data_IF_779722952580
#
_entry.id   IF_779722952580
#
_cell.length_a   1.000
_cell.length_b   1.000
_cell.length_c   1.000
_cell.angle_alpha   90.00
_cell.angle_beta   90.00
_cell.angle_gamma   90.00
#
_symmetry.space_group_name_H-M   'P 1'
#
loop_
_entity.id
_entity.type
_entity.pdbx_description
1 polymer ?
#
# COMPACT_ATOMS: atom_id res chain seq x y z
N UNK A 1 -78.15 -15.82 -70.60
CA UNK A 1 -76.74 -15.56 -71.14
C UNK A 1 -75.44 -16.38 -70.52
N UNK A 2 -74.64 -16.93 -71.34
CA UNK A 2 -73.50 -17.22 -71.50
C UNK A 2 -73.27 -17.65 -69.43
N UNK A 3 -73.03 -19.38 -69.09
CA UNK A 3 -71.61 -20.12 -69.09
C UNK A 3 -70.58 -19.34 -67.70
N UNK A 4 -69.82 -19.85 -67.55
CA UNK A 4 -68.93 -21.47 -67.05
C UNK A 4 -68.48 -21.40 -65.60
N UNK A 5 -68.25 -22.47 -65.62
CA UNK A 5 -67.32 -23.67 -64.52
C UNK A 5 -66.76 -22.79 -64.00
N UNK A 6 -66.39 -23.48 -62.36
CA UNK A 6 -65.02 -24.54 -61.79
C UNK A 6 -65.83 -24.86 -60.44
N UNK A 7 -65.94 -25.61 -59.87
CA UNK A 7 -65.15 -27.34 -59.30
C UNK A 7 -64.31 -27.22 -58.20
N UNK A 8 -65.33 -27.85 -57.45
CA UNK A 8 -63.69 -28.47 -56.12
C UNK A 8 -63.14 -27.91 -55.19
N UNK A 9 -63.46 -28.85 -54.01
CA UNK A 9 -62.15 -28.82 -53.14
C UNK A 9 -62.84 -28.93 -51.34
N UNK A 10 -63.61 -29.38 -50.97
CA UNK A 10 -63.79 -29.69 -49.60
C UNK A 10 -62.62 -30.66 -48.89
N UNK A 11 -61.72 -30.14 -47.95
CA UNK A 11 -60.45 -30.28 -47.92
C UNK A 11 -60.55 -30.49 -45.99
N UNK A 12 -60.73 -31.71 -45.49
CA UNK A 12 -61.10 -32.01 -43.98
C UNK A 12 -59.00 -31.72 -43.25
N UNK A 13 -59.87 -30.37 -42.21
CA UNK A 13 -58.60 -29.85 -41.53
C UNK A 13 -58.16 -30.74 -40.54
N UNK A 14 -57.44 -32.25 -40.61
CA UNK A 14 -57.09 -32.79 -39.89
C UNK A 14 -55.83 -32.41 -38.97
N UNK A 15 -56.13 -32.49 -37.35
CA UNK A 15 -55.16 -32.00 -36.62
C UNK A 15 -53.87 -32.29 -36.57
N UNK A 16 -52.74 -31.54 -36.76
CA UNK A 16 -51.83 -32.07 -36.03
C UNK A 16 -51.11 -31.00 -35.31
N UNK A 17 -51.52 -31.61 -33.53
CA UNK A 17 -50.98 -30.40 -33.08
C UNK A 17 -49.20 -31.20 -32.80
N UNK A 18 -48.62 -30.26 -33.21
CA UNK A 18 -47.13 -30.40 -32.64
C UNK A 18 -46.85 -30.30 -31.25
N UNK A 19 -46.94 -31.40 -30.12
CA UNK A 19 -46.79 -31.23 -29.21
C UNK A 19 -44.89 -30.67 -29.13
N UNK A 20 -44.61 -29.79 -29.26
CA UNK A 20 -42.77 -29.28 -28.89
C UNK A 20 -42.99 -29.08 -27.26
N UNK A 21 -42.48 -30.58 -27.38
CA UNK A 21 -41.86 -30.66 -25.82
C UNK A 21 -40.18 -30.07 -26.21
N UNK A 22 -40.17 -28.75 -25.38
CA UNK A 22 -39.20 -28.32 -24.85
C UNK A 22 -38.98 -29.33 -23.70
N UNK A 23 -37.69 -30.32 -24.03
CA UNK A 23 -37.16 -30.64 -23.14
C UNK A 23 -36.46 -29.44 -21.96
N UNK A 24 -37.41 -29.31 -20.92
CA UNK A 24 -36.22 -28.55 -20.02
C UNK A 24 -35.15 -28.83 -19.72
N UNK A 25 -34.07 -28.76 -20.09
CA UNK A 25 -32.69 -29.17 -19.80
C UNK A 25 -32.50 -28.77 -18.49
N UNK A 26 -32.38 -29.87 -17.86
CA UNK A 26 -32.21 -29.97 -16.14
C UNK A 26 -30.72 -29.05 -15.95
N UNK A 27 -31.04 -27.66 -15.17
CA UNK A 27 -30.26 -26.80 -14.75
C UNK A 27 -28.83 -27.73 -14.56
N UNK A 28 -27.63 -26.79 -15.00
CA UNK A 28 -26.04 -28.37 -14.59
C UNK A 28 -25.93 -27.93 -13.04
N UNK A 29 -26.10 -28.99 -12.44
CA UNK A 29 -25.58 -28.23 -10.67
C UNK A 29 -24.22 -28.46 -11.29
N UNK A 30 -23.84 -26.86 -10.25
CA UNK A 30 -22.50 -26.92 -10.21
C UNK A 30 -21.85 -27.11 -9.17
N UNK A 31 -20.05 -27.27 -9.55
CA UNK A 31 -19.56 -27.53 -8.21
C UNK A 31 -19.60 -26.42 -7.03
N UNK A 32 -19.37 -26.79 -5.99
CA UNK A 32 -19.23 -25.41 -5.23
C UNK A 32 -17.86 -25.34 -4.02
N UNK A 33 -17.73 -24.21 -3.93
CA UNK A 33 -16.71 -23.61 -2.71
C UNK A 33 -16.85 -23.51 -1.27
N UNK A 34 -16.55 -24.01 -0.29
CA UNK A 34 -16.72 -23.91 1.06
C UNK A 34 -15.32 -23.15 1.67
N UNK A 35 -15.36 -22.05 2.93
CA UNK A 35 -14.08 -21.71 3.05
C UNK A 35 -13.98 -22.23 4.54
N UNK A 36 -13.43 -22.09 4.81
CA UNK A 36 -12.90 -22.91 6.58
C UNK A 36 -13.16 -21.45 7.56
N UNK A 37 -14.43 -21.58 8.38
CA UNK A 37 -14.89 -20.48 8.86
C UNK A 37 -14.48 -20.59 10.39
N UNK A 38 -13.06 -21.34 10.48
CA UNK A 38 -12.37 -21.80 12.32
C UNK A 38 -12.04 -20.14 12.43
N UNK A 39 -11.33 -19.54 13.73
CA UNK A 39 -11.18 -18.12 13.85
C UNK A 39 -9.60 -18.59 13.54
N UNK A 40 -8.98 -17.46 13.08
CA UNK A 40 -7.83 -16.85 11.75
C UNK A 40 -7.63 -17.41 10.63
N UNK A 41 -9.18 -17.87 9.99
CA UNK A 41 -8.97 -18.00 8.75
C UNK A 41 -9.70 -16.77 7.97
N UNK A 42 -9.65 -16.10 7.02
CA UNK A 42 -10.44 -15.44 5.98
C UNK A 42 -11.46 -16.34 4.83
N UNK A 43 -12.80 -15.79 5.42
CA UNK A 43 -13.79 -16.49 4.92
C UNK A 43 -14.91 -15.89 4.54
N UNK A 44 -14.92 -14.80 4.28
CA UNK A 44 -15.31 -13.45 3.89
C UNK A 44 -14.94 -11.68 3.98
N UNK A 45 -15.67 -10.88 3.18
CA UNK A 45 -14.59 -9.63 2.42
C UNK A 45 -14.10 -9.17 3.55
N UNK A 46 -13.44 -8.51 4.11
CA UNK A 46 -12.44 -8.38 5.52
C UNK A 46 -11.40 -6.95 4.90
N UNK A 47 -10.83 -6.60 5.80
CA UNK A 47 -9.94 -5.75 6.08
C UNK A 47 -8.70 -6.07 6.61
N UNK A 48 -7.46 -5.62 5.77
CA UNK A 48 -5.88 -6.04 6.68
C UNK A 48 -5.54 -4.88 6.49
N UNK A 49 -4.63 -3.84 7.52
CA UNK A 49 -3.41 -3.59 7.24
C UNK A 49 -1.95 -4.15 6.54
N UNK A 50 -1.25 -3.22 5.84
CA UNK A 50 0.05 -3.53 5.22
C UNK A 50 1.27 -4.42 5.97
N UNK A 51 1.14 -5.69 5.46
CA UNK A 51 2.47 -6.47 5.80
C UNK A 51 1.29 -7.48 7.13
N UNK A 52 -0.25 -7.47 6.98
CA UNK A 52 -0.79 -8.97 7.81
C UNK A 52 -0.67 -9.91 7.26
N UNK A 53 -0.53 -11.24 7.91
CA UNK A 53 -0.73 -12.27 7.23
C UNK A 53 -2.44 -13.25 7.19
N UNK A 54 -2.51 -12.78 6.58
CA UNK A 54 -4.03 -13.89 5.79
C UNK A 54 -4.05 -15.10 5.46
N UNK A 55 -4.67 -15.72 6.46
CA UNK A 55 -4.63 -17.65 6.15
C UNK A 55 -6.10 -18.05 5.38
N UNK A 56 -5.95 -18.70 4.95
CA UNK A 56 -7.13 -19.33 4.11
C UNK A 56 -7.69 -20.87 3.90
N UNK A 57 -8.29 -21.07 3.91
CA UNK A 57 -8.78 -22.63 3.93
C UNK A 57 -9.63 -22.66 3.11
N UNK A 58 -9.77 -23.68 2.51
CA UNK A 58 -10.83 -23.48 0.85
C UNK A 58 -10.96 -24.92 0.93
N UNK A 59 -12.20 -25.58 0.70
CA UNK A 59 -12.68 -26.87 0.17
C UNK A 59 -13.29 -26.79 -0.64
N UNK A 60 -13.06 -27.09 -2.36
CA UNK A 60 -13.90 -27.20 -3.80
C UNK A 60 -14.00 -28.93 -3.53
N UNK A 61 -15.53 -28.60 -3.77
CA UNK A 61 -16.15 -29.89 -3.55
C UNK A 61 -16.80 -30.13 -5.69
N UNK A 62 -17.08 -31.37 -6.12
CA UNK A 62 -18.08 -32.08 -6.98
C UNK A 62 -19.21 -31.75 -6.76
N UNK A 63 -19.82 -31.71 -7.76
CA UNK A 63 -21.90 -31.36 -7.62
C UNK A 63 -22.57 -32.87 -7.37
N UNK A 64 -21.91 -34.02 -6.88
CA UNK A 64 -22.23 -35.24 -6.36
C UNK A 64 -21.80 -36.30 -7.47
N UNK A 65 -22.10 -36.10 -8.65
CA UNK A 65 -21.85 -36.61 -9.74
C UNK A 65 -20.24 -36.88 -10.61
N UNK A 66 -19.89 -35.61 -10.94
CA UNK A 66 -19.10 -35.13 -11.63
C UNK A 66 -17.88 -34.78 -10.70
N UNK A 67 -17.16 -35.45 -11.12
CA UNK A 67 -15.37 -35.19 -10.20
C UNK A 67 -14.90 -33.75 -10.83
N UNK A 68 -14.31 -33.02 -9.96
CA UNK A 68 -13.37 -32.02 -10.21
C UNK A 68 -12.31 -32.39 -10.91
N UNK A 69 -12.11 -31.13 -12.43
CA UNK A 69 -11.09 -31.47 -12.71
C UNK A 69 -10.22 -30.33 -12.91
N UNK A 70 -10.47 -29.01 -12.10
CA UNK A 70 -9.92 -28.25 -12.32
C UNK A 70 -10.17 -27.59 -10.52
N UNK A 71 -8.95 -26.46 -10.40
CA UNK A 71 -9.11 -25.43 -9.63
C UNK A 71 -7.63 -24.15 -9.57
N UNK A 72 -8.65 -22.97 -9.83
CA UNK A 72 -7.95 -21.91 -9.87
C UNK A 72 -7.82 -20.77 -8.77
N UNK A 73 -6.75 -20.23 -8.66
CA UNK A 73 -6.92 -19.14 -8.09
C UNK A 73 -6.16 -17.84 -8.72
N UNK A 74 -6.85 -16.57 -8.80
CA UNK A 74 -6.48 -15.64 -9.09
C UNK A 74 -6.19 -13.80 -8.49
N UNK A 75 -5.60 -13.40 -8.36
CA UNK A 75 -5.56 -12.32 -7.15
C UNK A 75 -5.27 -11.11 -8.41
N UNK A 76 -6.57 -10.27 -8.08
CA UNK A 76 -6.37 -9.40 -9.35
C UNK A 76 -6.32 -9.18 -10.97
N UNK A 77 -7.23 -10.55 -10.97
CA UNK A 77 -7.76 -11.05 -12.43
C UNK A 77 -5.98 -11.61 -12.69
N UNK A 78 -4.77 -12.06 -12.04
CA UNK A 78 -3.72 -13.01 -11.95
C UNK A 78 -3.71 -13.60 -11.59
N UNK A 79 -3.80 -14.85 -12.56
CA UNK A 79 -3.60 -16.42 -12.03
C UNK A 79 -2.47 -17.00 -11.16
N UNK A 80 -2.86 -17.33 -10.06
CA UNK A 80 -1.82 -17.89 -8.92
C UNK A 80 -1.48 -18.82 -9.43
N UNK A 81 -2.84 -19.71 -8.81
CA UNK A 81 -2.37 -21.39 -8.26
C UNK A 81 -3.61 -21.81 -10.20
N UNK A 82 -3.27 -22.69 -10.82
CA UNK A 82 -3.51 -23.32 -11.73
C UNK A 82 -3.58 -24.96 -11.63
N UNK A 83 -4.78 -25.93 -11.00
CA UNK A 83 -4.42 -27.56 -10.86
C UNK A 83 -5.30 -28.09 -11.76
N UNK A 84 -4.69 -28.91 -12.34
CA UNK A 84 -5.31 -29.93 -12.94
C UNK A 84 -5.74 -31.28 -11.84
N UNK A 85 -6.90 -31.65 -11.36
CA UNK A 85 -7.53 -32.41 -10.68
C UNK A 85 -8.24 -33.42 -10.57
N UNK A 86 -8.43 -35.00 -10.32
CA UNK A 86 -9.17 -35.69 -10.84
C UNK A 86 -9.85 -36.24 -9.47
N UNK A 87 -10.83 -35.47 -8.68
CA UNK A 87 -10.89 -35.93 -7.33
C UNK A 87 -12.74 -35.30 -6.87
N UNK A 88 -13.54 -35.60 -6.02
CA UNK A 88 -15.10 -35.69 -6.07
C UNK A 88 -14.42 -33.74 -4.88
N UNK A 89 -13.43 -34.05 -4.08
CA UNK A 89 -13.12 -32.81 -2.75
C UNK A 89 -11.62 -32.77 -2.83
N UNK A 90 -11.37 -31.79 -3.28
CA UNK A 90 -10.09 -30.54 -3.42
C UNK A 90 -9.98 -29.90 -1.74
N UNK A 91 -8.71 -30.02 -1.10
CA UNK A 91 -8.78 -29.07 -0.34
C UNK A 91 -7.17 -28.02 -0.53
N UNK A 92 -7.69 -26.92 -0.64
CA UNK A 92 -6.32 -25.61 -0.32
C UNK A 92 -6.33 -24.94 0.68
N UNK A 93 -4.98 -25.01 1.63
CA UNK A 93 -4.77 -23.90 2.19
C UNK A 93 -3.42 -23.47 2.30
N UNK A 94 -3.77 -21.76 2.29
CA UNK A 94 -2.28 -20.93 1.76
C UNK A 94 -2.64 -19.35 2.77
N UNK A 95 -1.65 -19.20 2.99
CA UNK A 95 -1.86 -17.60 3.57
C UNK A 95 -1.07 -16.54 2.48
N UNK A 96 -0.96 -15.36 2.65
CA UNK A 96 -0.88 -14.57 1.86
C UNK A 96 -0.31 -13.18 3.12
N UNK A 97 0.82 -12.30 2.35
CA UNK A 97 0.81 -11.14 3.07
C UNK A 97 -0.02 -10.05 2.37
N UNK A 98 -1.08 -9.12 3.07
CA UNK A 98 -1.53 -8.26 2.49
C UNK A 98 -0.43 -6.98 1.81
N UNK A 99 -0.58 -6.57 0.55
CA UNK A 99 0.29 -5.54 0.25
C UNK A 99 -0.06 -4.00 0.29
N UNK A 100 0.50 -3.26 -0.50
CA UNK A 100 -0.01 -1.78 -0.28
C UNK A 100 -1.16 -1.01 -1.26
N UNK A 101 -1.96 -2.23 -1.87
CA UNK A 101 -3.27 -2.35 -2.67
C UNK A 101 -4.52 -1.95 -1.54
N UNK A 102 -4.54 -1.15 -2.12
CA UNK A 102 -5.95 -0.45 -1.92
C UNK A 102 -7.51 -1.46 -1.90
N UNK A 103 -7.30 -2.45 -2.70
CA UNK A 103 -7.97 -3.35 -2.46
C UNK A 103 -7.49 -4.81 -3.25
N UNK A 104 -7.65 -5.49 -2.78
CA UNK A 104 -7.57 -6.81 -3.44
C UNK A 104 -8.16 -7.91 -3.62
N UNK A 105 -8.69 -8.24 -5.03
CA UNK A 105 -9.89 -8.93 -5.71
C UNK A 105 -9.24 -10.56 -5.62
N UNK A 106 -9.44 -11.42 -4.38
CA UNK A 106 -9.24 -12.83 -4.68
C UNK A 106 -10.56 -13.70 -5.71
N UNK A 107 -10.21 -14.27 -6.12
CA UNK A 107 -11.19 -15.66 -6.70
C UNK A 107 -10.55 -16.84 -6.88
N UNK A 108 -11.71 -17.39 -6.44
CA UNK A 108 -11.39 -19.21 -6.22
C UNK A 108 -12.18 -19.55 -7.41
N UNK A 109 -12.03 -20.94 -8.14
CA UNK A 109 -12.68 -21.17 -9.21
C UNK A 109 -12.34 -23.13 -9.23
N UNK A 110 -13.84 -23.04 -9.43
CA UNK A 110 -13.96 -24.91 -9.36
C UNK A 110 -14.33 -24.90 -10.53
N UNK A 111 -13.87 -25.79 -11.16
CA UNK A 111 -14.10 -26.34 -12.75
C UNK A 111 -14.87 -27.97 -12.26
N UNK A 112 -15.73 -28.71 -12.74
CA UNK A 112 -15.94 -30.28 -13.08
C UNK A 112 -15.84 -30.70 -14.64
N UNK A 113 -15.68 -32.31 -14.87
CA UNK A 113 -15.22 -32.61 -16.08
C UNK A 113 -16.62 -32.72 -16.89
N UNK A 114 -17.89 -32.04 -16.70
CA UNK A 114 -18.58 -31.36 -17.60
C UNK A 114 -18.51 -30.06 -18.32
N UNK A 115 -16.91 -29.21 -17.14
CA UNK A 115 -17.17 -28.37 -17.68
C UNK A 115 -17.37 -27.07 -17.09
N UNK A 116 -18.68 -27.68 -16.20
CA UNK A 116 -19.23 -26.52 -15.25
C UNK A 116 -18.50 -25.78 -14.12
N UNK A 117 -18.44 -24.69 -13.91
CA UNK A 117 -17.72 -23.85 -13.01
C UNK A 117 -18.50 -23.39 -11.75
N UNK A 118 -18.04 -23.09 -10.50
CA UNK A 118 -18.22 -22.36 -9.91
C UNK A 118 -17.16 -21.21 -9.34
N UNK A 119 -17.46 -19.43 -9.29
CA UNK A 119 -16.79 -18.97 -8.92
C UNK A 119 -16.98 -18.17 -7.72
N UNK A 120 -15.94 -18.14 -6.70
CA UNK A 120 -16.20 -17.85 -5.29
C UNK A 120 -15.00 -16.39 -5.12
N UNK A 121 -15.58 -15.00 -4.84
CA UNK A 121 -14.71 -14.56 -4.09
C UNK A 121 -14.69 -13.44 -2.73
N UNK A 122 -13.11 -13.41 -2.42
CA UNK A 122 -12.95 -12.85 -1.44
C UNK A 122 -12.75 -11.21 -1.87
N UNK A 123 -12.48 -10.24 -1.14
CA UNK A 123 -12.13 -9.03 -1.56
C UNK A 123 -11.54 -8.39 -0.30
N UNK A 124 -10.62 -7.96 -0.06
CA UNK A 124 -9.31 -7.50 1.09
C UNK A 124 -9.71 -5.88 0.70
N UNK A 125 -10.31 -5.09 1.50
CA UNK A 125 -9.39 -3.71 1.45
C UNK A 125 -8.59 -3.25 2.89
N UNK A 126 -7.62 -2.41 2.10
CA UNK A 126 -6.44 -2.03 3.11
C UNK A 126 -7.31 -0.79 4.04
N UNK A 127 -6.61 -1.63 5.20
CA UNK A 127 -6.84 -0.75 6.35
C UNK A 127 -5.94 -0.01 6.89
N UNK A 128 -5.51 1.38 5.91
CA UNK A 128 -4.46 1.65 5.71
C UNK A 128 -4.30 3.22 7.07
N UNK A 129 -3.80 3.40 7.80
CA UNK A 129 -3.69 4.68 8.44
C UNK A 129 -3.36 6.10 7.26
N UNK A 130 -3.97 7.21 8.31
CA UNK A 130 -3.71 8.76 7.76
C UNK A 130 -2.76 9.25 7.58
N UNK A 131 -2.17 9.76 6.70
CA UNK A 131 -0.93 11.06 6.69
C UNK A 131 -1.17 12.12 6.98
N UNK A 132 -0.50 12.54 7.98
CA UNK A 132 -0.51 14.64 7.36
C UNK A 132 0.71 14.93 6.44
N UNK A 133 0.59 16.00 6.11
CA UNK A 133 0.84 16.23 4.97
C UNK A 133 1.39 17.74 4.30
N UNK A 134 2.92 18.01 4.60
CA UNK A 134 3.10 19.29 4.95
C UNK A 134 3.77 19.51 3.68
N UNK A 135 3.30 20.60 2.58
CA UNK A 135 3.19 20.34 0.90
C UNK A 135 5.04 21.31 0.96
N UNK A 136 5.22 22.12 1.64
CA UNK A 136 6.57 23.00 1.98
C UNK A 136 6.65 23.24 3.11
N UNK A 137 8.31 23.02 3.37
CA UNK A 137 8.71 22.91 4.63
C UNK A 137 10.20 23.50 4.21
N UNK A 138 10.40 24.93 4.28
CA UNK A 138 11.71 25.42 4.14
C UNK A 138 12.71 25.39 5.59
N UNK A 139 14.10 25.14 5.18
CA UNK A 139 14.81 24.96 6.83
C UNK A 139 16.19 25.87 6.35
N UNK A 140 16.54 26.87 7.12
CA UNK A 140 18.18 27.29 6.98
C UNK A 140 19.20 26.47 7.57
N UNK A 141 19.92 26.46 7.00
CA UNK A 141 21.61 25.51 7.48
C UNK A 141 21.92 26.48 8.75
N UNK A 142 23.07 26.07 9.60
CA UNK A 142 23.56 26.30 10.42
C UNK A 142 23.77 28.09 10.46
N UNK A 143 24.10 28.52 9.94
CA UNK A 143 24.83 30.15 10.05
C UNK A 143 22.75 31.16 9.22
N UNK A 144 21.84 30.49 8.93
CA UNK A 144 20.67 30.79 8.26
C UNK A 144 20.62 31.73 9.58
N UNK A 145 20.47 32.83 9.51
CA UNK A 145 20.23 34.15 10.79
C UNK A 145 18.28 33.98 10.87
N UNK A 146 18.21 33.87 9.31
CA UNK A 146 16.52 34.38 9.21
C UNK A 146 15.16 33.23 9.14
N UNK A 147 15.88 32.11 8.84
CA UNK A 147 14.98 30.92 8.45
C UNK A 147 15.51 29.65 9.31
N UNK A 148 14.59 29.42 10.05
CA UNK A 148 14.36 28.72 10.69
C UNK A 148 15.65 27.13 10.47
N UNK A 149 16.12 26.61 11.24
CA UNK A 149 17.03 25.61 11.22
C UNK A 149 16.34 23.99 11.29
N UNK A 150 15.70 24.06 12.81
CA UNK A 150 15.37 22.55 13.32
C UNK A 150 13.74 22.44 13.21
N UNK A 151 13.10 21.67 13.28
CA UNK A 151 12.11 20.86 12.68
C UNK A 151 11.71 20.23 13.94
N UNK A 152 10.36 20.46 14.25
CA UNK A 152 9.47 18.99 15.03
C UNK A 152 8.12 18.84 14.24
N UNK A 153 8.14 17.66 14.20
CA UNK A 153 6.60 16.83 13.92
C UNK A 153 5.53 16.69 14.78
N UNK A 154 5.64 16.83 16.24
CA UNK A 154 5.23 16.61 16.47
C UNK A 154 3.33 17.09 16.80
N UNK A 155 2.60 16.49 17.44
CA UNK A 155 0.99 17.35 17.45
C UNK A 155 0.85 17.55 16.30
N UNK A 156 0.93 16.71 15.23
CA UNK A 156 0.64 16.54 13.46
C UNK A 156 0.31 18.17 12.79
N UNK A 157 1.94 18.67 13.43
CA UNK A 157 2.15 20.22 13.04
C UNK A 157 3.89 20.17 12.37
N UNK A 158 4.19 20.60 11.16
CA UNK A 158 5.09 20.53 10.98
C UNK A 158 6.06 22.27 11.74
N UNK A 159 6.13 22.53 12.91
CA UNK A 159 7.18 23.44 13.46
C UNK A 159 8.25 23.65 13.66
N UNK A 160 8.73 24.59 12.99
CA UNK A 160 9.89 25.21 13.13
C UNK A 160 10.44 26.26 13.74
N UNK A 161 11.99 26.58 14.10
CA UNK A 161 12.29 26.82 15.48
C UNK A 161 14.04 27.76 14.55
N UNK A 162 14.23 28.70 15.12
CA UNK A 162 15.94 28.73 15.31
C UNK A 162 16.20 28.28 16.86
N UNK A 163 17.78 28.17 16.37
CA UNK A 163 18.39 27.61 17.32
C UNK A 163 18.00 27.84 18.57
N UNK A 164 18.28 29.05 19.20
CA UNK A 164 17.28 29.34 20.54
C UNK A 164 16.07 29.34 20.75
N UNK A 165 14.94 28.83 19.91
CA UNK A 165 13.84 29.02 20.78
C UNK A 165 14.05 26.95 20.06
N UNK A 166 14.51 26.45 19.29
CA UNK A 166 14.20 24.51 19.84
C UNK A 166 15.16 24.65 20.83
N UNK A 167 16.47 25.04 21.44
CA UNK A 167 16.87 24.31 22.86
C UNK A 167 15.68 24.46 23.62
N UNK A 168 14.86 25.79 24.15
CA UNK A 168 13.67 25.57 24.76
C UNK A 168 12.43 24.16 24.55
N UNK A 169 12.41 23.97 23.38
CA UNK A 169 11.90 22.64 22.78
C UNK A 169 12.31 21.23 22.66
N UNK A 170 13.48 21.45 23.29
CA UNK A 170 14.26 20.26 22.87
C UNK A 170 13.95 18.52 22.92
N UNK A 171 13.00 18.11 23.28
CA UNK A 171 12.06 16.82 23.45
C UNK A 171 11.00 16.64 22.00
N UNK A 172 10.88 17.94 21.62
CA UNK A 172 9.94 18.04 20.16
C UNK A 172 11.07 18.04 18.91
N UNK A 173 11.77 18.30 18.92
CA UNK A 173 13.01 18.46 17.83
C UNK A 173 13.09 16.97 17.10
N UNK A 174 12.57 16.88 16.18
CA UNK A 174 12.92 15.31 15.32
C UNK A 174 13.92 15.60 14.41
N UNK A 175 13.92 16.83 13.66
CA UNK A 175 15.31 17.18 12.69
C UNK A 175 15.77 18.48 12.65
N UNK A 176 17.05 18.71 12.02
CA UNK A 176 17.58 20.05 11.85
C UNK A 176 18.06 19.80 10.59
N UNK A 177 18.31 20.58 9.88
CA UNK A 177 19.24 20.92 8.92
C UNK A 177 20.66 21.60 9.12
N UNK A 178 21.70 21.25 7.93
CA UNK A 178 22.77 21.92 7.92
C UNK A 178 23.75 21.74 7.09
N UNK A 179 24.58 22.00 7.34
CA UNK A 179 25.68 22.51 5.62
C UNK A 179 26.94 21.90 6.48
N UNK A 180 27.79 20.98 5.65
CA UNK A 180 29.28 20.31 6.45
C UNK A 180 30.16 19.98 5.19
N UNK A 181 30.79 20.67 4.57
CA UNK A 181 31.89 20.15 3.75
C UNK A 181 33.24 20.40 3.73
N UNK A 182 33.85 19.69 4.75
CA UNK A 182 35.30 19.68 5.01
C UNK A 182 36.10 18.40 4.47
N UNK A 183 37.15 18.24 4.61
CA UNK A 183 38.19 17.08 3.76
C UNK A 183 38.01 15.88 4.52
N UNK A 184 36.99 15.85 6.05
CA UNK A 184 36.80 14.81 7.03
C UNK A 184 35.39 14.32 6.38
N UNK A 185 34.51 15.54 6.32
CA UNK A 185 32.93 15.23 6.43
C UNK A 185 32.48 15.78 5.00
N UNK A 186 32.35 15.27 4.49
CA UNK A 186 31.36 15.79 2.80
C UNK A 186 29.82 15.09 3.36
N UNK A 187 29.20 15.77 3.85
CA UNK A 187 27.63 15.58 4.05
C UNK A 187 26.90 16.76 3.16
N UNK A 188 27.83 17.75 2.60
CA UNK A 188 26.77 18.80 2.36
C UNK A 188 25.34 19.23 3.12
N UNK A 189 24.14 19.78 2.14
CA UNK A 189 22.93 20.19 2.32
C UNK A 189 22.56 18.80 2.98
N UNK A 190 21.94 18.56 4.39
CA UNK A 190 21.70 17.41 4.90
C UNK A 190 20.83 17.74 5.83
N UNK A 191 20.44 16.31 6.15
CA UNK A 191 19.19 16.84 7.57
C UNK A 191 20.11 15.66 8.87
N UNK A 192 19.91 15.80 9.85
CA UNK A 192 20.42 15.26 11.01
C UNK A 192 18.81 15.59 12.31
N UNK A 193 19.44 15.20 13.27
CA UNK A 193 18.69 14.96 14.45
C UNK A 193 19.02 14.81 15.92
N UNK A 194 18.78 15.74 16.81
CA UNK A 194 19.64 15.85 18.23
C UNK A 194 20.03 14.16 18.67
N UNK A 195 19.43 13.05 18.66
CA UNK A 195 19.60 12.30 19.23
C UNK A 195 21.05 11.50 17.95
N UNK A 196 21.67 12.08 17.19
CA UNK A 196 22.02 11.89 16.20
C UNK A 196 23.64 11.74 16.55
N UNK A 197 24.16 12.39 17.57
CA UNK A 197 25.28 13.03 18.04
C UNK A 197 26.14 13.42 17.10
N UNK A 198 25.72 14.10 16.03
CA UNK A 198 26.54 15.23 15.29
C UNK A 198 26.88 16.09 16.14
N UNK A 199 27.95 16.59 16.25
CA UNK A 199 28.32 17.28 17.25
C UNK A 199 29.36 18.86 16.57
N UNK A 200 29.76 19.70 16.58
CA UNK A 200 30.80 20.48 16.67
C UNK A 200 29.67 21.23 14.98
N UNK A 201 28.90 21.09 14.46
CA UNK A 201 27.96 22.01 13.66
C UNK A 201 27.27 23.47 14.11
N UNK A 202 26.57 22.92 14.90
CA UNK A 202 26.29 24.16 15.81
C UNK A 202 26.49 24.84 16.90
N UNK A 203 26.89 26.05 17.10
CA UNK A 203 27.90 26.62 18.46
C UNK A 203 27.30 27.15 19.20
N UNK A 204 27.93 27.36 20.18
CA UNK A 204 26.99 28.31 21.29
C UNK A 204 26.40 27.46 22.02
N UNK A 205 26.08 28.11 23.52
CA UNK A 205 25.24 27.63 24.30
C UNK A 205 24.01 26.76 24.40
N UNK A 206 23.38 27.15 23.29
CA UNK A 206 22.09 27.11 22.89
C UNK A 206 21.97 25.97 21.41
N UNK A 207 23.38 25.01 21.27
CA UNK A 207 23.72 24.33 20.54
C UNK A 207 22.63 22.96 20.80
N UNK A 208 22.80 22.00 19.83
CA UNK A 208 22.05 20.65 20.29
C UNK A 208 23.07 19.58 20.72
N UNK A 209 24.33 19.87 21.20
CA UNK A 209 25.13 19.39 21.84
C UNK A 209 25.04 19.35 23.04
N UNK A 210 24.08 21.07 23.58
CA UNK A 210 24.44 20.92 24.80
C UNK A 210 23.00 20.54 25.44
N UNK A 211 21.88 19.64 24.29
CA UNK A 211 20.75 18.85 24.72
C UNK A 211 20.77 18.20 25.62
N UNK A 212 19.92 18.22 26.67
CA UNK A 212 19.51 17.09 27.42
C UNK A 212 19.81 15.77 27.19
N UNK A 213 20.57 14.66 27.14
CA UNK A 213 20.50 13.24 26.51
C UNK A 213 19.03 12.69 27.15
N UNK A 214 18.29 12.84 28.12
CA UNK A 214 16.96 12.01 28.33
C UNK A 214 16.00 13.01 27.51
N UNK A 215 16.46 13.61 26.72
CA UNK A 215 14.86 14.74 25.85
C UNK A 215 14.95 14.48 24.12
N UNK A 216 16.91 13.66 23.59
CA UNK A 216 17.47 14.31 22.29
C UNK A 216 16.42 12.90 21.32
N UNK A 217 15.49 13.61 20.60
CA UNK A 217 15.12 12.33 19.48
C UNK A 217 15.89 12.20 18.73
N UNK A 218 16.13 10.64 17.99
CA UNK A 218 16.73 10.21 17.10
C UNK A 218 15.64 10.46 15.98
N UNK A 219 15.99 10.78 14.70
CA UNK A 219 15.23 10.03 13.61
C UNK A 219 16.28 9.46 12.43
N UNK A 220 15.82 8.49 11.62
CA UNK A 220 16.45 7.58 11.21
C UNK A 220 16.33 7.80 9.36
N UNK A 221 16.77 7.75 8.80
CA UNK A 221 16.72 7.99 7.24
C UNK A 221 17.26 6.96 6.17
N UNK A 222 16.70 6.43 5.21
CA UNK A 222 17.13 5.68 3.81
C UNK A 222 16.91 6.37 2.65
N UNK A 223 17.55 6.58 1.99
CA UNK A 223 17.38 7.13 0.37
C UNK A 223 16.45 6.11 -0.45
N UNK A 224 15.10 6.21 -0.75
CA UNK A 224 14.34 5.84 -1.87
C UNK A 224 14.77 5.01 -2.71
N UNK A 225 13.97 4.38 -3.64
CA UNK A 225 13.77 4.76 -5.17
C UNK A 225 12.57 5.36 -5.57
N UNK A 226 12.08 6.02 -4.77
CA UNK A 226 10.44 6.37 -5.05
C UNK A 226 11.01 8.02 -6.12
N UNK A 227 9.96 8.16 -6.99
CA UNK A 227 10.01 9.37 -7.60
C UNK A 227 9.34 10.15 -6.63
N UNK A 228 9.77 12.09 -7.33
CA UNK A 228 9.02 13.25 -6.67
C UNK A 228 7.21 12.55 -7.06
N UNK A 229 7.27 12.24 -8.12
CA UNK A 229 5.77 11.86 -8.55
C UNK A 229 4.99 10.69 -8.12
N UNK A 230 5.37 9.20 -7.26
CA UNK A 230 5.31 8.80 -6.81
C UNK A 230 5.09 9.23 -5.28
N UNK A 231 6.01 9.78 -4.75
CA UNK A 231 6.29 10.60 -3.46
C UNK A 231 4.48 11.48 -3.13
N UNK A 232 4.43 12.18 -4.62
CA UNK A 232 3.33 12.93 -4.46
C UNK A 232 1.55 12.03 -4.52
N UNK A 233 2.48 11.14 -5.27
CA UNK A 233 0.79 10.21 -5.26
C UNK A 233 0.41 9.35 -4.05
N UNK A 234 1.36 9.45 -3.15
CA UNK A 234 1.20 8.59 -1.80
C UNK A 234 -0.06 9.20 -1.30
N UNK A 235 -1.41 8.46 -0.47
CA UNK A 235 -2.27 8.97 -0.12
C UNK A 235 -2.54 8.28 1.23
N UNK A 236 -1.74 7.52 1.39
CA UNK A 236 -2.09 6.90 3.18
C UNK A 236 -0.10 5.83 3.43
N UNK A 237 -0.59 5.36 5.27
CA UNK A 237 0.64 4.91 5.19
C UNK A 237 1.44 3.34 5.02
N UNK A 238 0.92 2.94 3.84
CA UNK A 238 0.91 1.73 3.30
C UNK A 238 2.12 1.61 2.77
N UNK A 239 2.48 3.12 1.62
CA UNK A 239 3.36 2.94 1.11
C UNK A 239 4.79 3.54 1.93
N UNK A 240 4.52 4.30 2.95
CA UNK A 240 5.21 4.77 3.64
C UNK A 240 6.41 4.35 4.72
N UNK A 241 5.05 2.89 5.24
CA UNK A 241 5.88 1.78 6.09
C UNK A 241 6.57 1.15 5.07
N UNK A 242 6.41 0.76 3.73
CA UNK A 242 6.87 -0.39 2.95
C UNK A 242 8.42 0.33 1.89
N UNK A 243 8.33 1.47 2.09
CA UNK A 243 9.65 2.40 1.29
C UNK A 243 10.77 2.62 2.57
N UNK A 244 10.40 2.17 4.20
CA UNK A 244 11.48 1.73 4.90
C UNK A 244 12.10 0.59 5.23
N UNK A 245 13.37 0.81 4.62
CA UNK A 245 14.25 -0.60 4.97
C UNK A 245 14.92 -0.34 6.57
N UNK A 246 14.82 -1.12 7.40
CA UNK A 246 15.05 -1.14 8.80
C UNK A 246 16.72 -1.77 8.61
N UNK A 247 17.20 -2.30 7.94
CA UNK A 247 18.42 -2.27 7.52
C UNK A 247 19.51 -1.57 7.44
N UNK A 248 18.84 -0.23 6.85
CA UNK A 248 19.99 0.85 6.59
C UNK A 248 19.28 2.06 7.29
N UNK A 249 19.58 1.94 9.06
CA UNK A 249 18.88 3.07 9.45
C UNK A 249 19.67 4.01 10.07
N UNK A 250 20.04 4.95 8.99
CA UNK A 250 21.05 5.78 8.98
C UNK A 250 20.70 6.91 9.75
N UNK A 251 21.77 7.65 10.50
CA UNK A 251 21.34 8.79 11.87
C UNK A 251 21.23 10.44 10.76
N UNK A 252 21.43 10.27 9.30
CA UNK A 252 21.51 11.56 8.72
C UNK A 252 21.30 11.34 7.37
N UNK A 253 20.61 11.95 6.60
CA UNK A 253 19.94 11.93 5.14
C UNK A 253 20.95 13.13 4.55
N UNK A 254 22.39 12.66 3.86
CA UNK A 254 23.11 13.70 3.16
C UNK A 254 23.11 13.74 1.82
N UNK A 255 24.28 14.75 1.14
CA UNK A 255 23.69 14.80 -0.15
C UNK A 255 22.72 15.21 -0.76
N UNK A 256 22.13 16.09 -0.07
CA UNK A 256 20.84 15.92 -0.76
C UNK A 256 20.46 16.80 -1.81
N UNK A 257 19.79 16.40 -2.37
CA UNK A 257 19.89 16.80 -3.85
C UNK A 257 17.93 16.92 -4.64
N UNK A 258 17.53 18.21 -5.61
CA UNK A 258 16.38 18.67 -5.80
C UNK A 258 15.62 16.60 -6.13
N UNK A 259 14.34 16.64 -5.98
CA UNK A 259 14.51 15.27 -6.61
C UNK A 259 14.17 13.94 -5.82
N UNK A 260 14.80 14.07 -4.79
CA UNK A 260 15.41 12.98 -3.61
C UNK A 260 14.17 12.57 -2.76
N UNK A 261 13.79 11.34 -2.82
CA UNK A 261 13.56 10.99 -2.25
C UNK A 261 13.75 9.86 -0.84
N UNK A 262 13.73 10.93 0.57
CA UNK A 262 13.83 9.35 1.69
C UNK A 262 12.58 8.94 2.44
N UNK A 263 13.06 7.75 2.68
CA UNK A 263 11.86 7.48 3.41
C UNK A 263 12.44 7.58 5.76
N UNK A 264 11.75 7.94 6.16
CA UNK A 264 12.43 8.24 7.59
C UNK A 264 11.73 7.82 8.71
N UNK A 265 11.80 7.17 9.78
CA UNK A 265 11.09 6.74 11.21
C UNK A 265 11.93 7.76 12.36
N UNK A 266 10.68 8.13 13.02
CA UNK A 266 11.15 9.07 14.12
C UNK A 266 11.10 8.25 15.41
N UNK A 267 11.65 9.19 16.47
CA UNK A 267 12.02 8.06 17.60
C UNK A 267 10.79 7.51 18.40
N UNK A 268 9.63 8.12 18.27
CA UNK A 268 8.47 7.51 18.84
C UNK A 268 7.62 6.45 17.59
N UNK A 269 8.16 6.17 16.40
CA UNK A 269 8.29 5.10 16.03
C UNK A 269 6.96 4.93 14.67
N UNK A 270 6.71 6.45 14.48
CA UNK A 270 6.54 6.85 13.26
C UNK A 270 7.33 7.18 12.12
N UNK A 271 6.56 6.91 10.98
CA UNK A 271 7.20 6.26 9.82
C UNK A 271 6.86 7.22 8.78
N UNK A 272 7.46 7.90 7.94
CA UNK A 272 7.41 9.22 7.11
C UNK A 272 8.03 9.22 5.65
N UNK A 273 8.07 9.74 5.27
CA UNK A 273 8.46 9.90 3.54
C UNK A 273 8.70 11.83 3.44
N UNK A 274 10.12 12.41 3.13
CA UNK A 274 10.32 13.70 2.82
C UNK A 274 11.05 13.68 1.22
N UNK A 275 10.37 14.68 0.38
CA UNK A 275 10.98 14.67 -0.80
C UNK A 275 12.06 16.11 -0.90
N UNK A 276 12.79 16.06 -1.26
CA UNK A 276 13.41 17.03 -1.42
C UNK A 276 13.40 17.86 -2.57
N UNK A 277 12.45 19.16 -2.80
CA UNK A 277 12.48 20.23 -3.31
C UNK A 277 13.09 21.19 -4.38
N UNK A 278 14.43 21.83 -3.29
CA UNK A 278 15.11 22.64 -3.39
C UNK A 278 16.41 22.29 -2.80
N UNK A 279 17.75 22.80 -2.63
CA UNK A 279 19.01 22.74 -1.80
C UNK A 279 19.72 24.10 -2.55
N UNK A 280 20.12 24.85 -2.05
CA UNK A 280 20.73 26.21 -1.70
C UNK A 280 21.78 25.40 -0.64
N UNK A 281 23.21 25.35 -0.99
CA UNK A 281 24.27 24.09 -0.82
C UNK A 281 25.43 25.12 0.15
N UNK A 282 24.62 25.59 1.11
CA UNK A 282 26.00 26.47 1.81
C UNK A 282 25.89 26.60 3.63
N UNK A 283 26.74 27.11 4.21
CA UNK A 283 26.36 27.61 5.79
C UNK A 283 25.45 28.15 6.30
N UNK A 284 25.13 28.92 5.18
CA UNK A 284 23.62 30.06 5.00
C UNK A 284 22.74 30.08 4.30
N UNK A 285 22.97 28.74 3.70
CA UNK A 285 21.86 27.86 2.61
C UNK A 285 20.54 27.78 2.88
N UNK A 286 19.80 27.32 2.25
CA UNK A 286 18.76 26.42 2.59
C UNK A 286 18.32 25.49 2.14
N UNK A 287 17.00 24.40 2.49
CA UNK A 287 16.60 23.38 2.08
C UNK A 287 15.43 23.64 2.20
N UNK A 288 14.44 23.20 0.80
CA UNK A 288 13.07 23.25 0.52
C UNK A 288 12.61 21.57 0.32
N UNK A 289 11.48 21.48 1.19
CA UNK A 289 11.27 19.93 1.14
C UNK A 289 9.70 19.65 1.29
N UNK A 290 9.09 18.89 1.32
CA UNK A 290 7.61 18.40 1.49
C UNK A 290 8.01 16.90 2.46
N UNK A 291 7.24 17.16 3.41
CA UNK A 291 7.02 15.74 4.25
C UNK A 291 5.16 15.00 4.03
N UNK A 292 5.60 13.58 4.31
CA UNK A 292 4.32 13.05 4.62
C UNK A 292 4.52 11.89 5.85
N UNK A 293 3.49 11.93 6.91
CA UNK A 293 4.15 11.14 8.07
C UNK A 293 2.50 10.35 8.53
N UNK A 294 3.08 9.47 9.68
CA UNK A 294 1.76 8.80 10.17
C UNK A 294 1.44 10.44 10.73
N UNK A 295 0.16 9.68 11.27
CA UNK A 295 -0.88 10.40 12.03
C UNK A 295 -0.72 10.06 13.22
#
# INVERSE_FOLDING_TARGET
>A
MKKLFAFCGMVLLTGLFFTSCTKEEDEPVLPTINFNTASGYVFENTTAAYGDTLTFGVTANGNGTDNLVKFQLLANGQQLVDSTINTQAFVFNFFITKSIADVEEWSFIATDIAGNSFTKTITITGAFGQLDSYVTILLGAQDNATTESFLSLSNNMATRYLQAQAFEHQADIDMYCFYENTPEHQNEMALGSPGANITGIFTGATSPDNYNVATKNLTWFVKTTLTPAKFDAVQNDAIVVDSYDENFDFKKAKLLAAGDVYSFRLQNGKYGLLKVIAVDGTETGTLTMAIKVQK
#
